data_IF_540559573897
#
_entry.id   IF_540559573897
#
_cell.length_a   1.000
_cell.length_b   1.000
_cell.length_c   1.000
_cell.angle_alpha   90.00
_cell.angle_beta   90.00
_cell.angle_gamma   90.00
#
_symmetry.space_group_name_H-M   'P 1'
#
loop_
_entity.id
_entity.type
_entity.pdbx_description
1 polymer ?
#
# COMPACT_ATOMS: atom_id res chain seq x y z
N UNK A 1 1.72 -15.56 -13.63
CA UNK A 1 1.16 -15.76 -12.28
C UNK A 1 -0.26 -15.86 -12.93
N UNK A 2 -0.80 -16.31 -11.77
CA UNK A 2 -2.21 -17.10 -11.67
C UNK A 2 -2.71 -15.77 -10.54
N UNK A 3 -3.75 -15.63 -10.71
CA UNK A 3 -4.92 -14.56 -9.52
C UNK A 3 -4.52 -14.47 -8.87
N UNK A 4 -3.88 -15.36 -7.97
CA UNK A 4 -4.21 -15.57 -6.44
C UNK A 4 -2.79 -14.69 -6.04
N UNK A 5 -1.66 -15.37 -7.44
CA UNK A 5 0.10 -14.87 -6.61
C UNK A 5 -0.26 -13.22 -7.56
N UNK A 6 -0.95 -12.90 -8.69
CA UNK A 6 -1.24 -11.39 -8.60
C UNK A 6 -0.99 -10.77 -7.21
N UNK A 7 -2.42 -11.06 -6.29
CA UNK A 7 -3.11 -10.20 -5.34
C UNK A 7 -1.78 -10.65 -4.10
N UNK A 8 -1.43 -11.93 -3.92
CA UNK A 8 -0.34 -11.52 -3.34
C UNK A 8 0.90 -10.89 -3.65
N UNK A 9 1.49 -11.05 -5.00
CA UNK A 9 2.81 -10.01 -4.95
C UNK A 9 2.07 -8.32 -4.99
N UNK A 10 0.89 -8.02 -5.08
CA UNK A 10 -0.01 -6.50 -5.24
C UNK A 10 0.30 -5.83 -3.35
N UNK A 11 -0.37 -6.89 -2.37
CA UNK A 11 -0.19 -6.73 -1.25
C UNK A 11 0.92 -6.52 -0.75
N UNK A 12 2.39 -7.78 -1.00
CA UNK A 12 3.29 -7.26 -0.94
C UNK A 12 4.43 -6.16 -1.07
N UNK A 13 3.38 -5.37 -2.39
CA UNK A 13 4.49 -4.49 -2.68
C UNK A 13 3.78 -3.15 -2.30
N UNK A 14 2.73 -3.07 -1.97
CA UNK A 14 1.79 -2.10 -1.18
C UNK A 14 2.31 -2.05 0.32
N UNK A 15 2.20 -3.17 0.76
CA UNK A 15 2.90 -3.20 1.95
C UNK A 15 4.34 -2.83 2.34
N UNK A 16 5.21 -3.41 1.22
CA UNK A 16 6.79 -2.51 0.93
C UNK A 16 6.63 -0.73 0.91
N UNK A 17 5.77 -0.20 0.34
CA UNK A 17 5.42 0.92 0.04
C UNK A 17 5.31 1.38 1.45
N UNK A 18 4.20 0.79 1.86
CA UNK A 18 4.15 1.30 3.41
C UNK A 18 5.25 1.46 4.03
N UNK A 19 5.68 0.55 4.32
CA UNK A 19 7.28 -0.05 5.28
C UNK A 19 7.58 1.47 4.89
N UNK A 20 8.29 2.02 3.50
CA UNK A 20 9.04 3.11 2.91
C UNK A 20 8.17 4.19 3.51
N UNK A 21 7.20 4.20 3.59
CA UNK A 21 6.61 5.54 4.18
C UNK A 21 6.77 6.01 5.65
N UNK A 22 6.34 4.89 5.85
CA UNK A 22 6.76 4.28 7.99
C UNK A 22 8.08 4.93 8.16
N UNK A 23 9.47 4.34 7.38
CA UNK A 23 10.63 4.55 7.86
C UNK A 23 10.77 6.36 7.65
N UNK A 24 10.56 6.80 6.44
CA UNK A 24 10.24 8.31 6.23
C UNK A 24 9.69 9.19 7.59
N UNK A 25 8.49 9.04 7.82
CA UNK A 25 7.27 9.19 9.02
C UNK A 25 8.50 9.24 10.53
N UNK A 26 9.51 7.57 10.64
CA UNK A 26 10.17 7.70 11.93
C UNK A 26 11.34 8.77 11.89
N UNK A 27 11.59 9.55 10.33
CA UNK A 27 13.05 10.26 10.42
C UNK A 27 12.57 11.75 10.72
N UNK A 28 10.77 12.22 10.94
CA UNK A 28 10.46 13.19 10.76
C UNK A 28 10.11 14.19 12.19
N UNK A 29 9.70 15.39 12.17
CA UNK A 29 9.75 16.20 13.14
C UNK A 29 8.18 15.39 13.99
N UNK A 30 7.92 15.92 14.76
CA UNK A 30 6.56 15.12 15.59
C UNK A 30 4.95 16.25 14.87
N UNK A 31 5.74 17.51 14.69
CA UNK A 31 4.50 18.01 13.66
C UNK A 31 4.11 16.99 12.54
N UNK A 32 5.12 17.00 11.93
CA UNK A 32 5.19 16.27 10.68
C UNK A 32 4.56 15.00 10.60
N UNK A 33 4.74 14.14 11.74
CA UNK A 33 4.10 12.84 11.99
C UNK A 33 2.76 13.23 12.60
N UNK A 34 2.43 14.22 12.92
CA UNK A 34 1.34 14.43 13.22
C UNK A 34 0.30 14.74 11.92
N UNK A 35 0.57 15.52 11.20
CA UNK A 35 0.24 16.08 9.69
C UNK A 35 0.08 14.70 8.94
N UNK A 36 0.49 13.37 8.91
CA UNK A 36 0.54 12.46 8.01
C UNK A 36 -0.22 11.00 9.01
N UNK A 37 -0.59 11.91 10.11
CA UNK A 37 -1.24 10.30 11.09
C UNK A 37 -2.50 10.23 10.64
N UNK A 38 -3.55 10.71 9.66
CA UNK A 38 -4.61 9.99 9.51
C UNK A 38 -4.02 9.34 7.62
N UNK A 39 -3.36 9.92 6.88
CA UNK A 39 -2.74 9.15 5.89
C UNK A 39 -2.08 7.88 6.32
N UNK A 40 -1.17 7.64 7.00
CA UNK A 40 -0.76 6.61 7.49
C UNK A 40 -1.70 5.71 7.94
N UNK A 41 -2.64 5.93 8.95
CA UNK A 41 -3.58 5.13 8.71
C UNK A 41 -4.77 4.29 7.78
N UNK A 42 -4.91 5.22 6.86
CA UNK A 42 -5.68 4.95 5.95
C UNK A 42 -4.86 3.75 5.09
N UNK A 43 -3.32 4.16 4.71
CA UNK A 43 -2.74 3.51 3.91
C UNK A 43 -2.74 2.10 5.12
N UNK A 44 -2.34 1.94 5.68
CA UNK A 44 -2.17 0.33 6.30
C UNK A 44 -3.39 0.02 6.40
N UNK A 45 -4.94 1.02 6.72
CA UNK A 45 -6.34 -0.13 6.22
C UNK A 45 -6.45 -0.59 4.82
N UNK A 46 -5.72 0.08 3.79
CA UNK A 46 -6.16 -0.55 2.79
C UNK A 46 -5.31 -1.58 2.73
N UNK A 47 -3.75 -1.82 3.25
CA UNK A 47 -2.92 -3.25 2.93
C UNK A 47 -3.09 -4.29 3.53
N UNK A 48 -4.07 -3.63 5.11
CA UNK A 48 -4.78 -4.87 5.33
C UNK A 48 -5.96 -5.23 4.70
N UNK A 49 -6.60 -4.75 4.07
CA UNK A 49 -7.85 -4.91 3.11
C UNK A 49 -7.36 -6.03 2.22
N UNK A 50 -6.36 -5.77 1.38
CA UNK A 50 -5.59 -6.22 0.53
C UNK A 50 -5.36 -7.85 0.69
N UNK A 51 -5.16 -8.00 1.92
CA UNK A 51 -4.51 -9.38 2.56
C UNK A 51 -5.98 -10.84 1.86
N UNK A 52 -7.51 -10.02 2.14
CA UNK A 52 -8.64 -10.68 2.52
C UNK A 52 -8.90 -10.16 0.26
N UNK A 53 -8.83 -9.18 -0.07
CA UNK A 53 -9.56 -8.77 -0.94
C UNK A 53 -9.15 -9.41 -2.04
N UNK A 54 -9.76 -10.28 -2.89
CA UNK A 54 -9.60 -10.81 -4.95
C UNK A 54 -9.72 -9.96 -5.58
N UNK A 55 -8.98 -9.13 -6.19
CA UNK A 55 -8.64 -8.36 -7.15
C UNK A 55 -9.04 -9.23 -8.56
N UNK A 56 -9.83 -8.80 -9.63
CA UNK A 56 -9.21 -9.33 -10.99
C UNK A 56 -7.99 -9.45 -11.63
N UNK A 57 -7.76 -10.00 -12.26
CA UNK A 57 -6.83 -10.31 -13.05
C UNK A 57 -5.84 -8.62 -13.83
N UNK A 58 -6.95 -8.36 -14.35
CA UNK A 58 -6.79 -6.94 -14.98
C UNK A 58 -6.82 -5.93 -13.94
N UNK A 59 -7.33 -5.77 -12.63
CA UNK A 59 -7.24 -4.63 -11.73
C UNK A 59 -5.94 -4.54 -10.90
N UNK A 60 -5.77 -6.48 -10.65
CA UNK A 60 -4.20 -6.41 -10.23
C UNK A 60 -3.07 -6.22 -11.25
N UNK A 61 -3.11 -6.55 -12.30
CA UNK A 61 -1.94 -6.36 -12.61
C UNK A 61 -2.04 -4.82 -13.32
N UNK A 62 -2.74 -3.98 -13.06
CA UNK A 62 -3.29 -2.33 -13.45
C UNK A 62 -1.54 -2.06 -12.36
N UNK A 63 -2.08 -2.53 -11.39
CA UNK A 63 -1.79 -1.88 -9.66
C UNK A 63 -0.21 -2.06 -9.70
N UNK A 64 0.20 -3.24 -10.00
CA UNK A 64 1.18 -4.01 -10.48
C UNK A 64 1.99 -3.67 -11.09
N UNK A 65 1.49 -2.48 -11.91
CA UNK A 65 2.37 -1.55 -13.27
C UNK A 65 2.17 -0.33 -12.82
N UNK A 66 2.13 0.07 -11.91
CA UNK A 66 1.93 1.18 -10.68
C UNK A 66 3.60 0.98 -10.25
N UNK A 67 4.31 2.20 -10.22
CA UNK A 67 5.43 2.43 -9.07
C UNK A 67 4.84 2.74 -7.67
N UNK A 68 3.26 3.49 -7.65
CA UNK A 68 3.20 3.49 -6.28
C UNK A 68 1.48 3.08 -6.16
N UNK A 69 1.76 1.72 -5.75
CA UNK A 69 0.04 1.11 -5.86
C UNK A 69 -0.72 1.75 -4.81
N UNK A 70 0.11 1.62 -3.87
CA UNK A 70 -0.96 2.53 -2.49
C UNK A 70 -1.23 3.94 -2.63
N UNK A 71 -0.16 4.53 -2.96
CA UNK A 71 -0.78 5.61 -3.26
C UNK A 71 -1.72 6.02 -4.27
N UNK A 72 -1.56 5.60 -5.57
CA UNK A 72 -2.86 5.30 -6.62
C UNK A 72 -4.11 5.02 -6.00
N UNK A 73 -4.64 4.53 -4.33
CA UNK A 73 -5.78 3.93 -4.19
C UNK A 73 -6.10 4.40 -3.16
N UNK A 74 -4.85 5.49 -1.84
CA UNK A 74 -5.48 6.16 -1.06
C UNK A 74 -6.34 7.93 -1.25
#
# INVERSE_FOLDING_TARGET
>A
MNSNEKNTALYEKMAAEQDTFRDWLKSQSPEEVLNHAYEYTVREDIVLAMEELELSDNQAQALLDSPSPLADVY
#
